data_IF_056515226519
#
_entry.id   IF_056515226519
#
_cell.length_a   1.000
_cell.length_b   1.000
_cell.length_c   1.000
_cell.angle_alpha   90.00
_cell.angle_beta   90.00
_cell.angle_gamma   90.00
#
_symmetry.space_group_name_H-M   'P 1'
#
loop_
_entity.id
_entity.type
_entity.pdbx_description
1 polymer ?
#
# COMPACT_ATOMS: atom_id res chain seq x y z
N UNK A 1 -41.97 17.51 7.96
CA UNK A 1 -42.36 18.81 8.59
C UNK A 1 -44.09 18.83 8.28
N UNK A 2 -44.86 18.71 9.17
CA UNK A 2 -46.39 18.88 9.05
C UNK A 2 -46.90 20.25 9.01
N UNK A 3 -47.96 20.88 8.27
CA UNK A 3 -48.40 22.17 8.09
C UNK A 3 -48.96 22.60 9.43
N UNK A 4 -49.21 21.71 10.78
CA UNK A 4 -49.94 22.63 11.82
C UNK A 4 -49.10 23.57 12.58
N UNK A 5 -48.00 23.48 12.43
CA UNK A 5 -47.45 24.71 12.89
C UNK A 5 -47.79 25.71 12.62
N UNK A 6 -48.58 26.07 11.83
CA UNK A 6 -49.31 27.51 11.29
C UNK A 6 -48.49 28.58 10.71
N UNK A 7 -47.11 28.15 10.57
CA UNK A 7 -46.00 29.04 9.85
C UNK A 7 -44.90 28.09 9.23
N UNK A 8 -44.48 28.49 8.55
CA UNK A 8 -43.05 27.99 7.79
C UNK A 8 -41.53 29.03 8.70
N UNK A 9 -40.50 28.04 8.60
CA UNK A 9 -39.31 28.92 8.79
C UNK A 9 -38.55 29.01 7.55
N UNK A 10 -38.16 30.11 6.53
CA UNK A 10 -37.84 30.46 5.89
C UNK A 10 -38.58 30.63 4.64
N UNK A 11 -38.67 30.06 3.20
CA UNK A 11 -39.30 30.26 1.94
C UNK A 11 -39.88 29.20 1.78
N UNK A 12 -40.38 27.77 2.46
CA UNK A 12 -40.46 27.13 1.94
C UNK A 12 -42.05 26.92 1.91
N UNK A 13 -43.25 26.85 0.93
CA UNK A 13 -44.26 26.20 0.87
C UNK A 13 -44.77 26.07 2.18
N UNK A 14 -46.06 26.27 2.62
CA UNK A 14 -46.69 25.63 4.08
C UNK A 14 -46.88 24.57 3.91
N UNK A 15 -47.23 22.76 3.94
CA UNK A 15 -46.90 22.08 3.92
C UNK A 15 -49.00 21.73 4.43
N UNK A 16 -49.62 20.96 4.11
CA UNK A 16 -51.25 20.39 4.32
C UNK A 16 -50.95 19.68 6.19
N UNK A 17 -51.74 20.34 6.58
CA UNK A 17 -52.29 19.70 8.10
C UNK A 17 -52.41 17.95 7.31
N UNK A 18 -51.64 16.62 8.04
CA UNK A 18 -51.60 15.38 8.12
C UNK A 18 -53.07 14.87 7.90
N UNK A 19 -53.32 14.47 7.45
CA UNK A 19 -54.70 13.68 7.26
C UNK A 19 -55.06 12.38 8.80
N UNK A 20 -54.06 11.80 8.75
CA UNK A 20 -54.19 10.81 10.06
C UNK A 20 -53.78 11.62 11.53
N UNK A 21 -53.23 12.47 11.66
CA UNK A 21 -53.37 13.04 12.47
C UNK A 21 -51.40 13.52 12.82
N UNK A 22 -50.97 14.46 13.52
CA UNK A 22 -49.69 14.99 13.85
C UNK A 22 -48.65 13.75 14.62
N UNK A 23 -47.94 13.96 14.63
CA UNK A 23 -46.52 13.56 15.40
C UNK A 23 -46.37 13.87 17.18
N UNK A 24 -46.16 13.29 18.06
CA UNK A 24 -45.71 13.87 19.59
C UNK A 24 -45.34 15.38 19.23
N UNK A 25 -44.43 15.14 18.67
CA UNK A 25 -43.26 16.67 18.33
C UNK A 25 -44.01 17.49 17.43
N UNK A 26 -45.60 17.27 17.47
CA UNK A 26 -45.77 18.16 16.23
C UNK A 26 -47.08 19.28 16.98
N UNK A 27 -47.08 20.61 16.07
CA UNK A 27 -48.36 21.80 16.66
C UNK A 27 -49.29 20.63 16.42
N UNK A 28 -49.77 19.62 15.95
CA UNK A 28 -51.09 19.37 15.36
C UNK A 28 -52.15 19.50 16.82
N UNK A 29 -51.70 19.13 17.81
CA UNK A 29 -52.26 19.12 19.34
C UNK A 29 -53.32 20.99 19.38
N UNK A 30 -52.52 21.86 18.84
CA UNK A 30 -53.44 22.78 18.46
C UNK A 30 -54.49 23.26 17.47
N UNK A 31 -54.42 22.18 16.27
CA UNK A 31 -55.59 22.30 14.81
C UNK A 31 -56.69 20.88 15.44
N UNK A 32 -57.48 21.01 14.52
CA UNK A 32 -58.72 20.17 14.57
C UNK A 32 -58.15 18.79 14.29
N UNK A 33 -57.32 18.41 13.72
CA UNK A 33 -56.19 17.07 13.26
C UNK A 33 -55.61 16.45 14.41
N UNK A 34 -55.23 16.92 15.28
CA UNK A 34 -55.34 16.30 16.75
C UNK A 34 -53.49 15.75 16.51
N UNK A 35 -53.09 14.66 17.52
CA UNK A 35 -52.01 14.56 17.89
C UNK A 35 -52.13 12.79 17.63
N UNK A 36 -52.05 12.13 16.40
CA UNK A 36 -51.73 10.35 16.80
C UNK A 36 -50.59 10.06 17.56
N UNK A 37 -51.09 9.47 18.48
CA UNK A 37 -49.92 8.88 19.44
C UNK A 37 -48.93 7.47 18.78
N UNK A 38 -49.87 6.60 17.67
CA UNK A 38 -49.23 5.98 16.85
C UNK A 38 -48.25 6.59 16.15
N UNK A 39 -48.29 7.31 15.56
CA UNK A 39 -47.12 8.25 14.76
C UNK A 39 -45.85 8.20 16.26
N UNK A 40 -45.86 8.61 17.50
CA UNK A 40 -44.74 8.84 18.37
C UNK A 40 -44.23 9.84 18.37
N UNK A 41 -42.74 10.17 18.87
CA UNK A 41 -42.32 11.57 18.10
C UNK A 41 -41.65 11.48 16.99
N UNK A 42 -42.29 10.79 15.90
CA UNK A 42 -41.62 10.99 14.62
C UNK A 42 -40.44 10.74 14.15
N UNK A 43 -40.24 10.76 13.06
CA UNK A 43 -38.22 9.89 12.67
C UNK A 43 -37.42 10.45 13.44
N UNK A 44 -37.25 12.52 13.25
CA UNK A 44 -36.05 12.55 13.50
C UNK A 44 -36.07 12.74 15.51
N UNK A 45 -37.13 13.34 16.18
CA UNK A 45 -36.59 13.59 17.30
C UNK A 45 -36.67 11.95 17.91
N UNK A 46 -37.64 11.06 17.51
CA UNK A 46 -37.54 9.53 17.82
C UNK A 46 -36.14 8.84 17.75
N UNK A 47 -35.59 8.98 16.46
CA UNK A 47 -34.14 8.30 16.58
C UNK A 47 -33.33 9.40 17.42
N UNK A 48 -33.22 10.55 17.75
CA UNK A 48 -32.40 11.13 19.12
C UNK A 48 -32.26 10.88 20.02
N UNK A 49 -33.66 10.71 20.85
CA UNK A 49 -34.52 9.82 21.77
C UNK A 49 -34.08 8.14 21.74
N UNK A 50 -33.86 7.43 20.66
CA UNK A 50 -33.44 6.32 20.82
C UNK A 50 -32.18 6.00 20.69
N UNK A 51 -31.29 6.83 20.09
CA UNK A 51 -29.80 7.07 19.99
C UNK A 51 -29.19 6.81 21.40
N UNK A 52 -30.17 8.24 22.49
CA UNK A 52 -29.80 8.78 23.57
C UNK A 52 -29.95 7.83 24.51
N UNK A 53 -30.80 7.05 24.46
CA UNK A 53 -30.91 5.62 25.25
C UNK A 53 -29.64 4.64 25.04
N UNK A 54 -29.68 3.93 23.48
CA UNK A 54 -28.62 2.95 23.46
C UNK A 54 -27.49 3.30 23.81
N UNK A 55 -26.80 4.37 23.39
CA UNK A 55 -25.42 5.12 24.08
C UNK A 55 -25.10 5.03 25.55
N UNK A 56 -26.64 4.82 26.31
CA UNK A 56 -26.26 5.45 27.71
C UNK A 56 -25.58 4.43 28.60
N UNK A 57 -24.81 4.63 29.48
CA UNK A 57 -23.62 3.74 30.28
C UNK A 57 -24.72 2.98 30.84
N UNK A 58 -25.53 3.03 31.44
CA UNK A 58 -26.52 2.64 32.35
C UNK A 58 -27.62 1.32 31.39
N UNK A 59 -27.38 1.53 30.00
CA UNK A 59 -27.93 1.24 29.59
C UNK A 59 -27.35 -0.63 29.23
N UNK A 60 -27.37 -1.65 29.98
CA UNK A 60 -26.83 -2.93 29.44
C UNK A 60 -28.25 -3.98 29.66
N UNK A 61 -28.56 -4.50 28.19
CA UNK A 61 -29.31 -5.40 27.95
C UNK A 61 -29.38 -6.32 29.18
N UNK A 62 -30.98 -6.60 29.27
CA UNK A 62 -31.03 -7.65 30.21
C UNK A 62 -30.80 -8.83 29.60
N UNK A 63 -30.23 -9.70 29.75
CA UNK A 63 -30.49 -11.75 29.04
C UNK A 63 -31.40 -12.09 29.94
N UNK A 64 -32.96 -11.82 29.16
CA UNK A 64 -34.05 -13.35 29.51
C UNK A 64 -33.64 -13.88 28.33
N UNK A 65 -32.56 -15.14 28.57
CA UNK A 65 -32.67 -16.08 27.56
C UNK A 65 -34.00 -16.05 26.60
N UNK A 66 -33.69 -15.11 25.01
CA UNK A 66 -34.68 -14.30 24.14
C UNK A 66 -33.74 -13.04 24.65
N UNK A 67 -33.04 -12.63 24.06
CA UNK A 67 -32.45 -11.37 23.81
C UNK A 67 -31.80 -10.62 25.27
N UNK A 68 -30.90 -9.63 24.90
CA UNK A 68 -30.27 -9.16 26.06
C UNK A 68 -29.04 -9.77 26.74
N UNK A 69 -27.79 -9.07 27.28
CA UNK A 69 -27.70 -8.68 28.20
C UNK A 69 -26.25 -9.54 28.43
N UNK A 70 -24.96 -9.00 27.96
CA UNK A 70 -23.58 -8.95 29.14
C UNK A 70 -23.15 -9.61 29.65
N UNK A 71 -22.24 -10.56 29.28
CA UNK A 71 -20.94 -11.48 29.78
C UNK A 71 -20.13 -11.50 28.69
N UNK A 72 -18.74 -10.66 28.76
CA UNK A 72 -17.57 -11.63 28.42
C UNK A 72 -16.74 -11.18 29.72
N UNK A 73 -16.42 -13.29 30.18
CA UNK A 73 -15.06 -13.87 29.45
C UNK A 73 -15.30 -15.03 28.98
N UNK A 74 -15.05 -14.93 28.08
CA UNK A 74 -14.81 -16.44 27.10
C UNK A 74 -16.00 -16.96 26.13
N UNK A 75 -15.34 -16.28 25.12
CA UNK A 75 -15.63 -17.48 23.85
C UNK A 75 -17.13 -17.49 23.01
N UNK A 76 -17.54 -16.15 22.57
CA UNK A 76 -17.98 -16.27 21.39
C UNK A 76 -17.56 -15.12 20.71
N UNK A 77 -17.28 -15.72 19.56
CA UNK A 77 -16.47 -14.61 18.26
C UNK A 77 -17.72 -14.45 17.30
N UNK A 78 -17.09 -13.39 16.52
CA UNK A 78 -18.06 -13.06 15.21
C UNK A 78 -18.44 -14.71 14.55
N UNK A 79 -19.58 -14.74 14.20
CA UNK A 79 -19.74 -16.10 13.36
C UNK A 79 -19.67 -15.54 11.84
N UNK A 80 -19.61 -14.55 11.63
CA UNK A 80 -18.66 -13.50 10.36
C UNK A 80 -17.36 -12.96 10.79
N UNK A 81 -17.29 -11.95 9.83
CA UNK A 81 -16.67 -11.27 9.81
C UNK A 81 -16.52 -10.23 10.52
N UNK A 82 -15.47 -9.83 11.27
CA UNK A 82 -15.14 -8.29 11.74
C UNK A 82 -14.95 -7.38 11.06
N UNK A 83 -15.29 -6.21 11.38
CA UNK A 83 -15.15 -4.63 10.73
C UNK A 83 -14.95 -3.95 11.92
N UNK A 84 -13.59 -2.98 11.99
CA UNK A 84 -13.82 -1.60 12.45
C UNK A 84 -14.24 -0.51 11.60
N UNK A 85 -15.46 0.45 12.14
CA UNK A 85 -15.79 1.88 11.74
C UNK A 85 -14.95 2.79 12.27
N UNK A 86 -13.81 2.96 11.72
CA UNK A 86 -13.36 5.01 12.58
C UNK A 86 -14.03 6.01 11.91
N UNK A 87 -14.67 6.53 12.99
CA UNK A 87 -15.41 8.16 12.14
C UNK A 87 -14.95 9.02 12.64
N UNK A 88 -13.87 9.87 12.38
CA UNK A 88 -13.40 11.62 13.14
C UNK A 88 -14.32 12.51 12.43
N UNK A 89 -15.08 13.08 13.60
CA UNK A 89 -16.18 13.84 13.29
C UNK A 89 -15.78 15.16 12.81
N UNK A 90 -16.16 15.95 11.71
CA UNK A 90 -16.01 17.80 11.70
C UNK A 90 -16.71 18.55 12.72
N UNK A 91 -16.49 19.39 12.85
CA UNK A 91 -17.47 20.78 14.24
C UNK A 91 -18.47 20.25 14.30
N UNK A 92 -19.36 19.96 13.03
CA UNK A 92 -20.38 20.02 12.96
C UNK A 92 -21.34 18.79 12.79
N UNK A 93 -21.23 17.41 14.04
CA UNK A 93 -21.49 16.12 13.69
C UNK A 93 -22.93 15.80 13.87
N UNK A 94 -24.06 16.86 13.99
CA UNK A 94 -25.27 16.51 13.92
C UNK A 94 -25.44 16.22 12.83
N UNK A 95 -24.65 16.86 11.56
CA UNK A 95 -25.04 16.59 10.01
C UNK A 95 -24.92 15.22 9.70
N UNK A 96 -23.56 14.83 10.05
CA UNK A 96 -23.19 13.40 9.55
C UNK A 96 -24.12 12.27 9.58
N UNK A 97 -24.07 11.14 9.38
CA UNK A 97 -24.97 10.06 9.47
C UNK A 97 -24.33 8.93 8.59
N UNK A 98 -24.59 7.38 9.00
CA UNK A 98 -23.95 6.63 7.81
C UNK A 98 -24.91 5.10 8.13
N UNK A 99 -24.68 4.64 7.15
CA UNK A 99 -25.64 2.94 7.22
C UNK A 99 -24.60 2.15 6.30
N UNK A 100 -24.86 0.97 6.79
CA UNK A 100 -24.32 -0.40 6.16
C UNK A 100 -25.74 -1.16 4.95
N UNK A 101 -25.84 -1.22 4.30
CA UNK A 101 -26.83 -2.09 3.85
C UNK A 101 -26.28 -3.21 3.08
N UNK A 102 -27.27 -4.61 2.34
CA UNK A 102 -27.38 -5.67 2.03
C UNK A 102 -27.73 -5.60 0.45
N UNK A 103 -27.55 -5.89 -0.46
CA UNK A 103 -27.72 -6.46 -1.78
C UNK A 103 -29.39 -6.52 -1.87
N UNK A 104 -29.87 -6.02 -0.59
CA UNK A 104 -31.32 -5.90 -0.84
C UNK A 104 -32.24 -5.01 -0.13
N UNK A 105 -31.55 -3.83 -0.01
CA UNK A 105 -31.58 -2.07 0.46
C UNK A 105 -31.59 -2.89 2.06
N UNK A 106 -31.06 -4.17 3.02
CA UNK A 106 -31.71 -3.98 4.44
C UNK A 106 -30.64 -3.37 4.82
N UNK A 107 -30.62 -2.53 5.96
CA UNK A 107 -29.91 -2.02 7.02
C UNK A 107 -29.45 -2.46 7.79
N UNK A 108 -28.60 -2.77 7.79
CA UNK A 108 -27.49 -3.67 9.16
C UNK A 108 -26.68 -2.92 10.52
N UNK A 109 -26.49 -2.28 9.95
CA UNK A 109 -26.25 -0.90 10.58
C UNK A 109 -26.05 0.30 10.08
N UNK A 110 -26.17 1.38 11.26
CA UNK A 110 -26.25 2.58 11.00
C UNK A 110 -25.69 3.43 12.44
N UNK A 111 -25.27 5.03 12.04
CA UNK A 111 -24.57 5.57 13.02
C UNK A 111 -25.19 7.04 12.72
N UNK A 112 -24.90 8.10 13.49
CA UNK A 112 -25.14 9.35 13.83
C UNK A 112 -26.98 9.72 13.82
N UNK A 113 -27.34 10.69 13.47
CA UNK A 113 -26.70 12.01 13.75
C UNK A 113 -26.00 12.31 15.43
N UNK A 114 -24.75 12.83 15.05
CA UNK A 114 -24.39 13.04 16.87
C UNK A 114 -24.42 14.74 17.17
N UNK A 115 -24.35 14.72 18.90
CA UNK A 115 -24.04 15.69 19.07
C UNK A 115 -23.23 16.72 18.26
N UNK A 116 -22.90 18.09 18.65
CA UNK A 116 -22.20 19.08 17.99
C UNK A 116 -21.55 19.05 19.21
N UNK A 117 -21.71 18.32 20.57
CA UNK A 117 -20.48 18.85 21.74
C UNK A 117 -19.36 17.34 21.09
N UNK A 118 -19.46 16.52 19.84
CA UNK A 118 -19.10 15.64 19.83
C UNK A 118 -17.91 16.08 18.66
N UNK A 119 -18.13 17.19 17.80
CA UNK A 119 -17.16 17.96 16.99
C UNK A 119 -16.07 17.40 17.22
N UNK A 120 -15.04 17.13 16.02
CA UNK A 120 -13.94 16.81 16.07
C UNK A 120 -13.53 15.65 16.96
N UNK A 121 -14.50 14.38 17.52
CA UNK A 121 -14.40 13.23 18.36
C UNK A 121 -14.06 12.39 17.42
N UNK A 122 -13.18 11.24 17.36
CA UNK A 122 -13.52 10.55 16.86
C UNK A 122 -14.55 9.19 17.36
N UNK A 123 -15.55 8.18 17.01
CA UNK A 123 -16.10 7.59 16.81
C UNK A 123 -15.89 5.73 16.62
N UNK A 124 -15.35 5.35 17.22
CA UNK A 124 -15.21 3.78 16.72
C UNK A 124 -16.80 2.56 16.80
N UNK A 125 -17.07 1.38 15.79
CA UNK A 125 -17.57 0.56 15.89
C UNK A 125 -17.32 -0.68 15.45
N UNK A 126 -17.40 -0.90 16.24
CA UNK A 126 -16.98 -3.19 15.21
C UNK A 126 -18.08 -3.36 14.79
N UNK A 127 -18.19 -4.03 14.32
CA UNK A 127 -19.28 -4.66 13.21
C UNK A 127 -18.85 -5.90 13.45
N UNK A 128 -20.12 -6.93 12.71
CA UNK A 128 -19.77 -8.48 12.56
C UNK A 128 -20.73 -8.28 11.25
N UNK A 129 -20.48 -8.62 10.39
CA UNK A 129 -21.08 -9.29 8.97
C UNK A 129 -21.11 -10.25 8.57
N UNK A 130 -22.06 -10.73 8.18
CA UNK A 130 -21.90 -12.35 7.00
C UNK A 130 -20.79 -12.33 5.82
N UNK A 131 -20.69 -13.40 5.34
CA UNK A 131 -19.81 -13.34 3.74
C UNK A 131 -21.32 -13.06 3.22
N UNK A 132 -20.94 -11.83 2.33
CA UNK A 132 -22.12 -11.40 1.25
C UNK A 132 -21.42 -9.77 1.15
N UNK A 133 -22.47 -9.19 -0.02
CA UNK A 133 -21.69 -8.07 -0.60
C UNK A 133 -22.78 -6.90 -0.01
N UNK A 134 -22.53 -5.65 0.08
CA UNK A 134 -22.78 -4.32 0.90
C UNK A 134 -22.54 -3.34 0.27
N UNK A 135 -23.14 -2.14 0.76
CA UNK A 135 -22.83 -0.79 0.20
C UNK A 135 -22.32 0.17 1.91
N UNK A 136 -21.51 0.84 2.06
CA UNK A 136 -21.35 1.10 3.32
C UNK A 136 -21.96 3.18 2.40
N UNK A 137 -22.99 3.72 3.45
CA UNK A 137 -23.22 5.22 2.56
C UNK A 137 -22.63 5.85 3.98
N UNK A 138 -22.17 7.30 3.89
CA UNK A 138 -22.09 7.72 4.63
C UNK A 138 -22.68 9.52 4.18
N UNK A 139 -23.59 10.21 4.75
CA UNK A 139 -24.30 11.63 4.28
C UNK A 139 -23.96 12.64 5.82
N UNK A 140 -24.11 13.79 4.88
CA UNK A 140 -23.82 15.17 5.10
C UNK A 140 -25.28 15.60 4.93
N UNK A 141 -25.85 16.42 5.74
CA UNK A 141 -27.30 16.81 5.50
C UNK A 141 -27.12 18.65 4.66
N UNK A 142 -26.13 19.14 5.71
CA UNK A 142 -25.76 20.22 4.64
C UNK A 142 -24.77 20.15 3.49
N UNK A 143 -24.21 19.26 3.61
CA UNK A 143 -23.61 19.09 2.05
C UNK A 143 -22.26 19.59 1.62
N UNK A 144 -21.37 19.72 2.78
CA UNK A 144 -20.39 20.05 3.02
C UNK A 144 -18.93 19.27 3.33
N UNK A 145 -19.69 18.05 3.42
CA UNK A 145 -19.16 16.18 3.80
C UNK A 145 -18.57 16.95 5.42
N UNK A 146 -17.75 16.01 5.51
CA UNK A 146 -17.13 16.05 7.02
C UNK A 146 -15.36 16.32 6.82
N UNK A 147 -14.73 17.31 5.86
CA UNK A 147 -13.86 17.86 6.37
C UNK A 147 -13.34 19.38 5.75
N UNK A 148 -11.93 19.64 6.01
CA UNK A 148 -11.61 19.73 4.89
C UNK A 148 -11.51 21.78 5.72
N UNK A 149 -12.79 22.49 5.36
CA UNK A 149 -13.00 24.18 5.86
C UNK A 149 -13.46 24.24 7.37
N UNK A 150 -14.97 23.04 7.43
CA UNK A 150 -15.14 22.95 8.93
C UNK A 150 -15.41 21.92 10.10
N UNK A 151 -14.04 21.54 9.78
CA UNK A 151 -13.29 20.31 10.44
C UNK A 151 -12.51 19.28 9.66
N UNK A 152 -12.11 18.93 10.26
CA UNK A 152 -10.69 18.01 9.76
C UNK A 152 -11.63 16.31 10.24
N UNK A 153 -12.38 15.87 9.93
CA UNK A 153 -13.15 14.80 9.45
C UNK A 153 -12.93 14.01 8.88
N UNK A 154 -13.11 12.57 8.94
CA UNK A 154 -12.73 11.95 8.16
C UNK A 154 -13.25 9.96 8.53
N UNK A 155 -13.67 8.88 7.80
CA UNK A 155 -13.93 7.80 7.94
C UNK A 155 -13.30 6.64 7.26
N UNK A 156 -12.75 5.85 8.31
CA UNK A 156 -12.32 4.71 7.43
C UNK A 156 -12.70 3.18 7.95
N UNK A 157 -13.56 2.42 7.37
CA UNK A 157 -13.83 0.83 7.75
C UNK A 157 -12.75 -0.04 7.45
N UNK A 158 -12.23 -0.37 7.93
CA UNK A 158 -11.01 -2.01 7.82
C UNK A 158 -11.57 -3.38 8.03
N UNK A 159 -10.94 -3.96 7.94
CA UNK A 159 -10.91 -5.66 8.67
C UNK A 159 -10.19 -5.60 9.68
N UNK A 160 -10.48 -6.77 10.33
CA UNK A 160 -9.08 -7.41 11.63
C UNK A 160 -7.97 -7.35 10.98
N UNK A 161 -7.33 -7.79 9.27
CA UNK A 161 -6.12 -7.75 9.05
C UNK A 161 -5.75 -6.33 8.77
N UNK A 162 -6.52 -5.17 9.00
CA UNK A 162 -6.23 -3.92 9.20
C UNK A 162 -6.43 -3.19 7.74
N UNK A 163 -6.60 -4.26 6.44
CA UNK A 163 -7.00 -3.88 4.84
C UNK A 163 -8.00 -2.72 5.07
N UNK A 164 -8.25 -1.60 4.02
CA UNK A 164 -8.88 -0.23 4.19
C UNK A 164 -10.41 -0.89 3.74
N UNK A 165 -11.24 -1.06 3.38
CA UNK A 165 -12.92 -1.15 2.63
C UNK A 165 -13.12 -0.30 2.11
N UNK A 166 -13.24 1.19 3.30
CA UNK A 166 -14.08 2.14 1.96
C UNK A 166 -13.04 3.14 2.97
N UNK A 167 -12.78 4.75 2.89
CA UNK A 167 -12.08 5.58 3.43
C UNK A 167 -12.45 7.26 2.77
N UNK A 168 -13.00 8.00 3.18
CA UNK A 168 -13.27 9.13 2.94
C UNK A 168 -13.15 10.51 4.13
N UNK A 169 -13.85 11.58 3.26
CA UNK A 169 -14.09 12.55 3.97
C UNK A 169 -14.25 14.15 3.19
N UNK A 170 -13.69 14.35 1.98
CA UNK A 170 -13.92 15.33 1.66
C UNK A 170 -15.07 15.19 0.46
N UNK A 171 -16.50 14.85 0.88
CA UNK A 171 -17.42 14.74 -0.01
C UNK A 171 -18.91 16.10 -0.18
N UNK A 172 -19.78 15.84 -0.74
CA UNK A 172 -20.71 17.02 -0.69
C UNK A 172 -21.91 16.61 0.35
N UNK A 173 -22.83 16.05 0.07
CA UNK A 173 -23.66 15.21 0.73
C UNK A 173 -23.93 13.70 1.07
N UNK A 174 -23.02 13.11 0.51
CA UNK A 174 -22.98 11.77 0.81
C UNK A 174 -21.68 11.49 0.10
N UNK A 175 -20.91 10.19 0.53
CA UNK A 175 -19.74 9.58 -0.36
C UNK A 175 -20.91 7.58 0.03
N UNK A 176 -20.53 6.98 -0.82
CA UNK A 176 -20.95 5.40 -0.72
C UNK A 176 -19.70 4.76 -1.21
N UNK A 177 -19.04 3.46 -0.59
CA UNK A 177 -18.53 2.63 -1.16
C UNK A 177 -19.51 0.91 -1.60
N UNK A 178 -19.56 0.21 -2.52
CA UNK A 178 -19.58 -1.23 -2.34
C UNK A 178 -18.54 -2.21 -1.73
N UNK A 179 -18.83 -3.14 -1.68
CA UNK A 179 -17.79 -4.17 -0.74
C UNK A 179 -18.29 -5.27 -0.41
N UNK A 180 -17.96 -6.47 -0.69
CA UNK A 180 -18.25 -8.03 -0.39
C UNK A 180 -17.13 -8.48 0.82
N UNK A 181 -17.90 -9.37 1.21
CA UNK A 181 -17.65 -10.32 2.34
C UNK A 181 -16.92 -12.19 2.11
N UNK A 182 -15.89 -12.48 2.20
CA UNK A 182 -14.56 -12.21 2.50
C UNK A 182 -14.04 -10.88 2.28
N UNK A 183 -13.20 -9.57 2.69
CA UNK A 183 -12.81 -8.75 1.70
C UNK A 183 -11.53 -9.33 0.91
N UNK A 184 -11.95 -9.33 -0.29
CA UNK A 184 -10.72 -9.41 -1.27
C UNK A 184 -10.44 -8.66 -1.81
N UNK A 185 -9.85 -7.43 -0.97
CA UNK A 185 -9.93 -6.38 -1.37
C UNK A 185 -9.07 -7.06 -2.96
N UNK A 186 -9.22 -6.01 -3.76
CA UNK A 186 -9.21 -6.42 -5.21
C UNK A 186 -7.73 -6.03 -5.22
N UNK A 187 -6.67 -6.11 -4.86
CA UNK A 187 -5.64 -5.77 -3.95
C UNK A 187 -4.38 -6.42 -4.14
N UNK A 188 -4.01 -6.57 -5.33
CA UNK A 188 -2.46 -6.51 -5.68
C UNK A 188 -2.46 -5.04 -5.62
N UNK A 189 -2.96 -4.39 -4.72
CA UNK A 189 -2.70 -2.67 -4.99
C UNK A 189 -2.47 -2.12 -3.28
N UNK A 190 -2.55 -2.55 -2.16
CA UNK A 190 -1.74 -2.18 -0.92
C UNK A 190 0.01 -1.81 -1.09
N UNK A 191 0.12 -3.07 -2.21
CA UNK A 191 1.64 -3.14 -2.57
C UNK A 191 1.67 -3.22 -4.03
N UNK A 192 1.67 -2.55 -4.77
CA UNK A 192 1.67 -1.87 -6.36
C UNK A 192 3.35 -2.09 -6.84
N UNK A 193 3.71 -3.48 -7.21
CA UNK A 193 4.95 -4.03 -7.47
C UNK A 193 5.08 -3.21 -8.95
N UNK A 194 6.04 -2.74 -9.62
CA UNK A 194 5.97 -2.50 -10.75
C UNK A 194 7.29 -3.62 -11.47
N UNK A 195 6.81 -4.21 -12.06
CA UNK A 195 7.63 -5.30 -13.16
C UNK A 195 7.28 -4.22 -14.21
N UNK A 196 8.87 -4.31 -15.05
CA UNK A 196 8.71 -3.32 -16.19
C UNK A 196 8.61 -3.93 -17.02
N UNK A 197 8.46 -5.08 -17.45
CA UNK A 197 7.58 -5.61 -18.75
C UNK A 197 6.35 -5.57 -19.03
N UNK A 198 6.01 -5.15 -17.77
CA UNK A 198 4.53 -4.70 -17.82
C UNK A 198 3.79 -3.20 -18.78
N UNK A 199 5.63 -2.34 -18.89
CA UNK A 199 5.08 -0.84 -18.89
C UNK A 199 5.95 -0.46 -20.16
N UNK A 200 5.31 0.50 -21.06
CA UNK A 200 6.33 1.23 -22.08
C UNK A 200 7.42 2.04 -21.38
N UNK A 201 8.66 1.72 -21.79
CA UNK A 201 9.35 2.95 -20.96
C UNK A 201 9.78 4.11 -21.91
N UNK A 202 8.82 5.34 -21.77
CA UNK A 202 8.98 6.36 -22.99
C UNK A 202 9.83 7.55 -22.63
N UNK A 203 10.01 8.49 -23.12
CA UNK A 203 10.56 9.19 -23.29
C UNK A 203 9.82 10.60 -22.11
N UNK A 204 10.95 10.78 -21.22
CA UNK A 204 10.09 12.53 -19.95
C UNK A 204 11.34 13.54 -20.36
N UNK A 205 10.26 14.99 -19.89
CA UNK A 205 10.63 15.85 -19.95
C UNK A 205 11.14 16.55 -21.23
N UNK A 206 10.78 16.42 -22.42
CA UNK A 206 11.05 16.64 -23.64
C UNK A 206 12.33 16.73 -24.16
N UNK A 207 13.02 18.21 -23.96
CA UNK A 207 14.50 17.94 -25.02
C UNK A 207 15.86 17.52 -24.13
N UNK A 208 14.81 17.49 -22.62
CA UNK A 208 15.85 16.89 -21.90
C UNK A 208 16.75 15.54 -21.66
N UNK A 209 15.58 14.61 -22.20
CA UNK A 209 15.89 13.20 -22.76
C UNK A 209 17.02 13.01 -23.83
N UNK A 210 18.13 12.91 -23.76
CA UNK A 210 19.08 12.28 -25.02
C UNK A 210 19.60 11.16 -24.46
N UNK A 211 19.29 10.60 -23.62
CA UNK A 211 19.60 9.10 -23.13
C UNK A 211 18.48 7.90 -23.91
N UNK A 212 18.72 6.39 -23.35
CA UNK A 212 18.48 5.70 -23.41
C UNK A 212 17.88 4.87 -22.07
N UNK A 213 16.63 3.80 -22.17
CA UNK A 213 16.17 2.77 -21.22
C UNK A 213 16.67 1.88 -21.88
N UNK A 214 16.96 1.04 -20.84
CA UNK A 214 17.33 -0.78 -21.59
C UNK A 214 16.75 -1.60 -20.26
N UNK A 215 16.01 -2.96 -20.44
CA UNK A 215 15.56 -3.61 -19.74
C UNK A 215 15.87 -4.49 -19.62
N UNK A 216 16.78 -5.01 -17.50
CA UNK A 216 17.73 -6.17 -17.89
C UNK A 216 17.32 -6.99 -17.04
N UNK A 217 17.39 -8.46 -16.58
CA UNK A 217 16.87 -9.63 -16.28
C UNK A 217 15.41 -9.71 -16.31
N UNK A 218 15.38 -10.01 -17.59
CA UNK A 218 14.20 -9.86 -18.01
C UNK A 218 13.33 -9.24 -17.47
N UNK A 219 13.76 -7.93 -17.54
CA UNK A 219 12.49 -6.75 -17.43
C UNK A 219 12.95 -6.74 -16.03
N UNK A 220 13.16 -7.61 -14.89
CA UNK A 220 13.29 -6.66 -13.56
C UNK A 220 13.98 -6.03 -13.09
N UNK A 221 14.96 -5.17 -13.71
CA UNK A 221 15.97 -4.18 -14.02
C UNK A 221 15.82 -3.25 -14.95
N UNK A 222 15.11 -1.68 -14.81
CA UNK A 222 15.37 -0.65 -15.68
C UNK A 222 16.71 -0.35 -15.24
N UNK A 223 17.21 -0.17 -16.49
CA UNK A 223 18.26 1.09 -16.82
C UNK A 223 18.11 1.72 -17.40
N UNK A 224 18.98 2.90 -17.22
CA UNK A 224 18.95 4.20 -17.66
C UNK A 224 20.18 4.47 -17.83
N UNK A 225 20.62 5.32 -19.42
CA UNK A 225 21.80 5.47 -19.15
C UNK A 225 22.23 6.52 -20.28
N UNK A 226 23.11 7.70 -20.06
CA UNK A 226 23.81 8.67 -20.37
C UNK A 226 23.13 9.98 -19.90
N UNK A 227 22.67 11.04 -21.03
CA UNK A 227 21.45 11.98 -19.94
C UNK A 227 20.08 11.24 -20.67
N UNK A 228 19.31 10.87 -19.34
CA UNK A 228 18.32 9.95 -19.55
C UNK A 228 17.00 10.31 -18.32
N UNK A 229 16.22 11.04 -18.97
CA UNK A 229 14.66 11.14 -18.43
C UNK A 229 14.00 10.27 -18.70
N UNK A 230 13.20 9.48 -18.18
CA UNK A 230 12.43 8.13 -18.76
C UNK A 230 10.93 8.11 -17.53
N UNK A 231 9.94 7.72 -18.47
CA UNK A 231 8.99 7.36 -17.47
C UNK A 231 7.91 6.33 -17.87
N UNK A 232 6.88 5.41 -16.81
CA UNK A 232 6.21 4.89 -17.21
C UNK A 232 4.78 5.10 -17.22
N UNK A 233 3.92 4.99 -18.11
CA UNK A 233 2.89 5.82 -17.60
C UNK A 233 1.98 4.52 -16.45
N UNK A 234 1.40 5.72 -15.34
CA UNK A 234 0.87 5.18 -14.05
C UNK A 234 -0.19 6.43 -13.44
N UNK A 235 -0.74 5.93 -13.89
CA UNK A 235 -2.15 6.44 -13.13
C UNK A 235 -2.30 6.38 -11.60
N UNK A 236 -1.38 7.31 -10.81
CA UNK A 236 -1.48 6.68 -9.25
C UNK A 236 -1.90 8.29 -8.61
N UNK A 237 -2.99 7.70 -7.17
CA UNK A 237 -3.47 9.24 -6.97
C UNK A 237 -2.19 9.05 -5.90
N UNK A 238 -1.71 9.91 -5.23
CA UNK A 238 -1.01 9.85 -4.01
C UNK A 238 -1.47 10.59 -3.04
N UNK A 239 -1.83 9.88 -1.60
CA UNK A 239 -2.60 10.26 -0.78
C UNK A 239 -1.24 10.69 0.44
N UNK A 240 -1.61 11.17 1.83
CA UNK A 240 -0.49 11.47 2.73
C UNK A 240 0.38 10.32 2.80
N UNK A 241 0.46 9.00 2.75
CA UNK A 241 0.27 8.18 3.17
C UNK A 241 1.12 7.31 2.29
N UNK A 242 1.21 7.72 1.26
CA UNK A 242 1.90 6.94 0.20
C UNK A 242 3.32 6.67 0.39
N UNK A 243 4.14 5.74 0.27
CA UNK A 243 5.62 5.01 0.58
C UNK A 243 5.80 4.83 -1.31
N UNK A 244 6.68 5.25 -1.67
CA UNK A 244 7.75 4.52 -2.70
C UNK A 244 9.23 3.87 -2.38
N UNK A 245 9.14 2.75 -2.68
CA UNK A 245 10.49 1.66 -2.11
C UNK A 245 10.68 1.11 -3.41
N UNK A 246 12.33 1.25 -3.47
CA UNK A 246 13.25 0.61 -4.42
C UNK A 246 14.12 0.50 -4.07
N UNK A 247 14.93 -0.35 -4.96
CA UNK A 247 16.66 -0.39 -4.69
C UNK A 247 17.21 0.46 -6.02
N UNK A 248 18.34 1.05 -5.66
CA UNK A 248 18.94 1.73 -6.44
C UNK A 248 20.27 1.59 -6.80
N UNK A 249 20.91 1.53 -7.93
CA UNK A 249 22.06 1.59 -8.07
C UNK A 249 23.17 2.28 -9.10
N UNK A 250 24.32 3.03 -8.95
CA UNK A 250 25.07 3.91 -9.96
C UNK A 250 26.22 3.66 -9.70
N UNK A 251 27.04 3.71 -11.05
CA UNK A 251 28.39 3.27 -10.90
C UNK A 251 29.18 4.60 -11.25
N UNK A 252 28.10 5.60 -10.98
CA UNK A 252 28.92 7.21 -11.55
C UNK A 252 27.73 8.29 -11.18
N UNK A 253 28.48 9.25 -10.31
CA UNK A 253 27.80 10.66 -10.15
C UNK A 253 27.52 11.39 -11.09
N UNK A 254 26.02 11.25 -11.23
CA UNK A 254 25.56 12.41 -12.08
C UNK A 254 25.07 13.72 -11.73
N UNK A 255 24.79 14.03 -12.80
CA UNK A 255 24.01 15.86 -12.07
C UNK A 255 22.88 15.70 -11.33
N UNK A 256 22.28 14.50 -11.66
CA UNK A 256 20.90 14.59 -11.10
C UNK A 256 20.35 12.98 -11.26
N UNK A 257 20.57 11.77 -10.13
CA UNK A 257 19.68 10.71 -10.40
C UNK A 257 18.50 10.99 -9.39
N UNK A 258 17.55 10.12 -9.93
CA UNK A 258 16.17 10.40 -8.92
C UNK A 258 15.09 9.84 -9.51
N UNK A 259 13.50 9.85 -9.04
CA UNK A 259 13.14 9.39 -9.34
C UNK A 259 11.78 10.18 -8.37
N UNK A 260 10.50 10.24 -9.21
CA UNK A 260 8.91 11.02 -8.77
C UNK A 260 8.37 11.00 -9.48
N UNK A 261 6.86 11.65 -9.59
CA UNK A 261 5.39 11.79 -9.68
C UNK A 261 5.22 12.49 -10.90
N UNK A 262 4.28 12.52 -11.97
CA UNK A 262 4.16 13.28 -12.71
C UNK A 262 2.90 13.45 -13.30
N UNK A 263 2.57 14.71 -13.27
CA UNK A 263 1.09 14.73 -14.37
C UNK A 263 1.14 14.95 -15.64
N UNK A 264 1.60 15.75 -15.98
CA UNK A 264 1.76 16.47 -17.19
C UNK A 264 2.88 16.45 -18.65
N UNK A 265 3.77 15.67 -18.06
CA UNK A 265 5.12 15.46 -18.52
C UNK A 265 6.32 16.65 -18.62
N UNK A 266 6.69 16.89 -17.56
CA UNK A 266 6.94 18.65 -17.19
C UNK A 266 8.13 18.07 -15.87
N UNK A 267 9.42 18.21 -16.15
CA UNK A 267 10.30 18.11 -14.86
C UNK A 267 10.27 19.50 -13.93
N UNK A 268 9.90 18.65 -12.95
CA UNK A 268 10.08 19.53 -11.90
C UNK A 268 10.79 19.09 -10.27
N UNK A 269 11.32 20.34 -9.72
CA UNK A 269 11.97 20.13 -9.19
C UNK A 269 11.89 19.96 -7.34
N UNK A 270 10.15 20.38 -7.22
CA UNK A 270 9.77 20.08 -5.87
C UNK A 270 9.12 18.95 -6.16
N UNK A 271 8.94 17.70 -7.43
CA UNK A 271 8.62 16.14 -7.29
C UNK A 271 9.85 15.60 -7.64
N UNK A 272 10.60 15.96 -7.76
CA UNK A 272 12.18 14.54 -7.94
C UNK A 272 12.90 14.45 -6.35
N UNK A 273 12.96 13.57 -6.21
CA UNK A 273 13.75 13.34 -5.17
C UNK A 273 14.98 12.81 -6.13
N UNK A 274 15.85 13.23 -5.21
CA UNK A 274 17.31 12.83 -5.90
C UNK A 274 18.01 12.11 -5.09
N UNK A 275 18.48 10.95 -5.67
CA UNK A 275 18.91 9.53 -4.96
C UNK A 275 21.20 10.28 -4.78
N UNK A 276 21.02 10.21 -6.04
CA UNK A 276 22.96 10.64 -6.21
C UNK A 276 22.78 11.63 -7.22
N UNK A 277 23.53 13.13 -6.58
CA UNK A 277 23.86 13.99 -7.56
C UNK A 277 24.96 14.68 -6.93
N UNK A 278 25.32 15.79 -8.16
CA UNK A 278 25.76 16.81 -7.53
C UNK A 278 25.46 18.35 -7.87
N UNK A 279 24.66 18.52 -8.70
CA UNK A 279 23.49 19.69 -9.16
C UNK A 279 22.47 19.84 -7.55
N UNK A 280 22.66 21.52 -7.32
CA UNK A 280 21.41 21.30 -5.90
C UNK A 280 20.03 21.67 -7.02
N UNK A 281 19.51 20.52 -7.04
CA UNK A 281 18.47 20.48 -8.11
C UNK A 281 17.32 19.44 -7.74
N UNK A 282 15.98 19.29 -7.34
CA UNK A 282 15.78 18.53 -6.97
C UNK A 282 15.35 18.19 -5.36
N UNK A 283 14.62 17.91 -4.60
CA UNK A 283 14.42 17.07 -3.57
C UNK A 283 15.84 16.69 -2.93
N UNK A 284 16.26 16.92 -2.03
CA UNK A 284 18.00 16.52 -1.60
C UNK A 284 17.73 15.76 -0.26
N UNK A 285 17.01 15.20 0.56
CA UNK A 285 16.90 14.52 1.80
C UNK A 285 17.08 13.35 1.16
N UNK A 286 17.38 12.35 0.24
CA UNK A 286 17.55 11.19 0.03
C UNK A 286 18.78 11.43 -1.22
N UNK A 287 19.56 12.43 -1.11
CA UNK A 287 20.75 12.52 -1.80
C UNK A 287 22.01 11.85 -1.31
N UNK A 288 22.06 10.66 -0.54
CA UNK A 288 22.81 9.62 0.43
C UNK A 288 23.36 8.47 -0.40
N UNK A 289 23.22 8.36 -1.57
CA UNK A 289 23.61 7.06 -2.25
C UNK A 289 25.33 7.18 -1.81
N UNK A 290 26.11 6.15 -1.80
CA UNK A 290 27.55 6.04 -1.64
C UNK A 290 28.30 5.94 -2.65
N UNK A 291 27.71 5.77 -3.71
CA UNK A 291 28.31 5.44 -5.02
C UNK A 291 29.08 3.93 -5.36
N UNK A 292 30.08 3.67 -6.12
CA UNK A 292 30.33 2.31 -6.20
C UNK A 292 30.08 1.27 -6.83
N UNK A 293 28.31 1.42 -7.70
CA UNK A 293 28.05 0.59 -8.02
C UNK A 293 27.16 -0.27 -7.19
N UNK A 294 27.03 -0.12 -5.72
CA UNK A 294 26.49 -0.40 -4.93
C UNK A 294 24.72 -0.63 -4.58
N UNK A 295 23.90 -1.58 -4.75
CA UNK A 295 22.67 -1.64 -4.48
C UNK A 295 21.94 -0.80 -2.67
N UNK A 296 21.12 0.45 -3.05
CA UNK A 296 20.88 0.98 -1.89
C UNK A 296 19.07 0.66 -2.16
N UNK A 297 18.68 0.20 -0.98
CA UNK A 297 16.93 0.15 -0.70
C UNK A 297 17.13 1.47 0.02
N UNK A 298 16.02 2.06 -0.91
CA UNK A 298 15.27 3.70 -0.54
C UNK A 298 13.78 3.55 -0.27
N UNK A 299 13.41 4.04 0.80
CA UNK A 299 11.84 4.51 1.17
C UNK A 299 11.51 5.93 1.37
N UNK A 300 10.43 5.88 0.89
CA UNK A 300 10.75 7.48 0.43
C UNK A 300 8.86 7.91 0.75
N UNK A 301 8.66 8.30 1.97
CA UNK A 301 7.36 8.52 1.92
C UNK A 301 6.66 10.46 0.93
N UNK A 302 6.54 9.86 0.12
CA UNK A 302 6.01 10.65 -1.05
C UNK A 302 5.08 11.41 -0.57
N UNK A 303 3.56 10.98 0.19
CA UNK A 303 3.02 11.90 0.40
C UNK A 303 3.36 12.66 1.59
N UNK A 304 4.22 12.84 2.08
CA UNK A 304 4.79 13.64 2.86
C UNK A 304 5.51 15.00 2.45
N UNK A 305 5.63 15.00 1.16
CA UNK A 305 5.92 16.13 0.10
C UNK A 305 5.36 16.57 -0.73
N UNK A 306 4.58 15.79 -1.34
CA UNK A 306 3.43 16.35 -1.92
C UNK A 306 1.87 14.85 -2.43
N UNK A 307 0.41 16.04 -2.54
CA UNK A 307 -0.44 15.15 -2.98
C UNK A 307 -0.90 15.05 -4.58
N UNK A 308 -1.49 14.40 -4.53
CA UNK A 308 -2.62 14.29 -5.67
C UNK A 308 -2.42 12.99 -6.76
N UNK A 309 -3.24 13.50 -7.71
CA UNK A 309 -3.34 12.44 -8.79
C UNK A 309 -2.71 13.28 -10.45
N UNK A 310 -1.69 12.03 -10.00
CA UNK A 310 -0.63 11.30 -11.44
C UNK A 310 -0.36 10.79 -12.50
N UNK A 311 -0.04 10.69 -13.39
CA UNK A 311 -0.26 9.83 -14.79
C UNK A 311 1.12 9.39 -15.19
N UNK A 312 2.38 9.65 -14.48
CA UNK A 312 3.77 8.64 -14.56
C UNK A 312 4.21 8.67 -13.44
N UNK A 313 5.00 7.92 -13.20
CA UNK A 313 6.48 7.49 -12.13
C UNK A 313 7.67 7.38 -13.43
N UNK A 314 8.61 8.99 -13.56
CA UNK A 314 9.63 8.97 -13.53
C UNK A 314 10.79 8.77 -12.92
N UNK A 315 12.06 8.63 -14.11
CA UNK A 315 12.84 8.07 -13.61
C UNK A 315 14.47 8.78 -14.38
N UNK A 316 15.29 8.98 -13.45
CA UNK A 316 16.05 10.00 -13.65
C UNK A 316 17.53 9.82 -13.73
N UNK A 317 18.04 9.78 -14.98
CA UNK A 317 19.74 9.81 -15.05
C UNK A 317 20.45 11.14 -15.75
N UNK A 318 20.15 12.32 -15.01
CA UNK A 318 21.02 13.34 -15.75
C UNK A 318 22.17 13.56 -15.49
N UNK A 319 22.86 13.81 -16.71
CA UNK A 319 24.70 13.63 -16.63
C UNK A 319 24.63 14.53 -18.13
N UNK A 320 24.29 15.38 -18.32
CA UNK A 320 24.55 16.58 -19.70
C UNK A 320 25.93 17.00 -19.61
N UNK A 321 27.14 16.56 -18.70
CA UNK A 321 28.37 17.17 -18.19
C UNK A 321 29.40 15.95 -19.22
N UNK A 322 30.02 16.38 -20.14
CA UNK A 322 30.95 15.55 -20.36
C UNK A 322 32.06 14.87 -19.46
N UNK A 323 32.21 13.09 -19.50
CA UNK A 323 31.64 12.32 -20.30
C UNK A 323 30.57 11.91 -19.75
N UNK A 324 29.41 12.09 -21.18
CA UNK A 324 27.92 12.02 -21.14
C UNK A 324 28.00 10.44 -21.03
N UNK A 325 27.67 10.09 -19.87
CA UNK A 325 28.05 8.49 -19.45
C UNK A 325 27.23 7.66 -18.50
N UNK A 326 26.60 8.70 -17.82
CA UNK A 326 25.74 8.64 -16.53
C UNK A 326 24.81 7.45 -16.63
N UNK A 327 24.73 6.77 -15.39
CA UNK A 327 23.74 5.34 -15.62
C UNK A 327 23.47 5.15 -14.01
N UNK A 328 21.86 4.50 -14.16
CA UNK A 328 21.00 4.73 -12.93
C UNK A 328 20.41 2.62 -12.99
N UNK A 329 20.37 2.27 -11.97
CA UNK A 329 19.65 0.93 -12.45
C UNK A 329 18.60 1.18 -11.35
N UNK A 330 16.88 0.53 -10.99
CA UNK A 330 16.35 0.40 -10.49
C UNK A 330 15.66 -0.28 -10.49
N UNK A 331 15.38 -1.41 -9.33
CA UNK A 331 14.59 -2.86 -9.04
C UNK A 331 13.84 -2.50 -8.01
N UNK A 332 13.21 -3.40 -7.74
CA UNK A 332 11.78 -3.62 -6.85
C UNK A 332 10.99 -2.53 -6.46
N UNK A 333 10.81 -1.66 -7.61
CA UNK A 333 9.97 -0.45 -7.34
C UNK A 333 8.42 -1.35 -6.89
N UNK A 334 8.31 -0.49 -5.47
CA UNK A 334 7.07 -0.81 -5.07
C UNK A 334 6.65 0.65 -4.36
N UNK A 335 4.72 0.60 -4.70
CA UNK A 335 4.16 2.08 -4.22
C UNK A 335 3.06 1.32 -3.64
N UNK A 336 3.27 1.91 -1.99
CA UNK A 336 2.19 1.32 -1.06
C UNK A 336 1.80 2.53 -0.10
N UNK A 337 0.58 2.48 0.42
CA UNK A 337 0.21 3.50 1.39
C UNK A 337 0.38 2.63 3.09
N UNK A 338 0.98 3.26 3.74
CA UNK A 338 1.35 2.98 5.03
C UNK A 338 2.40 2.23 5.46
N UNK A 339 1.70 0.85 6.18
CA UNK A 339 2.75 0.32 6.57
C UNK A 339 3.12 -0.87 6.16
N UNK A 340 4.21 -0.41 4.80
CA UNK A 340 4.85 -1.55 4.03
C UNK A 340 4.26 -2.71 3.39
N UNK A 341 5.13 -3.44 2.48
CA UNK A 341 4.42 -4.49 1.97
C UNK A 341 4.85 -5.96 2.00
N UNK A 342 4.95 -5.94 3.62
CA UNK A 342 5.37 -7.19 4.22
C UNK A 342 3.76 -7.30 5.77
N UNK A 343 2.56 -7.55 5.30
CA UNK A 343 1.63 -8.52 5.85
C UNK A 343 1.69 -9.61 5.74
N UNK A 344 3.08 -10.45 5.93
CA UNK A 344 2.60 -11.46 6.48
C UNK A 344 2.71 -11.87 7.74
N UNK A 345 1.34 -12.26 8.62
CA UNK A 345 1.21 -13.08 9.19
C UNK A 345 2.17 -14.00 10.03
N UNK A 346 3.04 -13.25 10.98
CA UNK A 346 3.68 -14.07 11.60
C UNK A 346 4.22 -13.03 13.22
N UNK A 347 3.35 -13.24 14.12
CA UNK A 347 3.30 -12.38 15.65
C UNK A 347 3.36 -13.76 15.88
N UNK A 348 4.61 -13.53 17.24
CA UNK A 348 4.49 -14.49 18.03
C UNK A 348 5.62 -15.62 17.84
N UNK A 349 6.36 -16.06 18.72
CA UNK A 349 7.21 -15.83 20.12
C UNK A 349 8.51 -16.02 19.76
N UNK A 350 9.18 -15.71 21.10
CA UNK A 350 10.81 -16.36 20.84
C UNK A 350 11.25 -17.31 21.64
N UNK A 351 12.16 -17.76 21.48
CA UNK A 351 12.51 -19.16 21.85
C UNK A 351 14.14 -19.33 21.64
N UNK A 352 15.33 -19.29 23.12
CA UNK A 352 16.43 -18.93 23.17
C UNK A 352 17.29 -20.23 22.05
N UNK A 353 18.05 -19.73 22.16
CA UNK A 353 19.38 -20.23 22.16
C UNK A 353 19.39 -22.04 22.89
N UNK A 354 19.85 -22.95 21.62
CA UNK A 354 20.12 -23.92 22.38
C UNK A 354 20.59 -25.02 20.49
N UNK A 355 21.13 -24.39 20.07
CA UNK A 355 23.02 -25.19 19.69
C UNK A 355 22.85 -26.58 18.69
N UNK A 356 23.64 -26.81 17.63
CA UNK A 356 23.78 -27.83 16.85
C UNK A 356 22.94 -28.38 15.98
N UNK A 357 23.08 -28.17 14.68
CA UNK A 357 24.11 -28.47 13.94
C UNK A 357 24.33 -27.88 12.49
N UNK A 358 24.93 -27.43 11.75
CA UNK A 358 25.77 -26.99 10.93
C UNK A 358 25.13 -28.22 9.63
N UNK A 359 24.76 -28.18 8.27
CA UNK A 359 25.27 -26.93 7.71
C UNK A 359 23.88 -27.00 6.42
N UNK A 360 23.38 -25.52 6.38
CA UNK A 360 23.24 -25.74 4.98
C UNK A 360 23.56 -24.12 4.81
N UNK A 361 24.59 -23.80 4.20
CA UNK A 361 25.73 -22.41 3.87
C UNK A 361 24.85 -22.35 2.02
N UNK A 362 24.45 -21.68 1.48
CA UNK A 362 23.92 -21.77 0.46
C UNK A 362 24.42 -22.31 -0.78
N UNK A 363 23.89 -22.88 -1.25
CA UNK A 363 23.86 -23.90 -2.23
C UNK A 363 24.76 -23.61 -3.43
N UNK A 364 25.92 -23.85 -3.76
CA UNK A 364 26.60 -23.79 -5.22
C UNK A 364 25.79 -24.74 -6.49
N UNK A 365 24.91 -23.98 -7.45
CA UNK A 365 24.80 -25.14 -8.42
C UNK A 365 25.05 -24.54 -9.52
N UNK A 366 25.51 -25.69 -10.29
CA UNK A 366 26.97 -26.00 -11.32
C UNK A 366 26.12 -26.62 -12.73
N UNK A 367 25.57 -25.41 -13.44
CA UNK A 367 25.14 -25.95 -15.12
C UNK A 367 25.32 -25.46 -16.32
N UNK A 368 24.79 -26.32 -17.50
CA UNK A 368 24.75 -27.62 -17.54
C UNK A 368 25.69 -28.58 -17.29
N UNK A 369 25.15 -29.95 -16.33
CA UNK A 369 26.16 -30.58 -15.92
C UNK A 369 25.59 -32.26 -16.54
N UNK A 370 25.95 -32.63 -17.29
CA UNK A 370 27.59 -32.30 -17.77
C UNK A 370 27.76 -31.32 -18.94
N UNK A 371 28.24 -30.79 -19.05
CA UNK A 371 28.92 -29.62 -19.10
C UNK A 371 29.86 -29.62 -20.94
N UNK A 372 29.57 -28.46 -21.81
CA UNK A 372 30.57 -28.58 -22.80
C UNK A 372 31.66 -27.86 -23.37
N UNK A 373 31.55 -26.37 -23.57
CA UNK A 373 32.22 -25.67 -23.71
C UNK A 373 31.99 -24.19 -22.57
N UNK A 374 30.75 -24.36 -21.82
CA UNK A 374 31.08 -23.67 -20.96
C UNK A 374 30.40 -23.88 -19.51
N UNK A 375 30.34 -23.61 -17.96
CA UNK A 375 29.59 -24.59 -16.75
C UNK A 375 29.45 -22.49 -16.07
N UNK A 376 28.31 -22.80 -15.87
CA UNK A 376 27.58 -21.61 -15.07
C UNK A 376 27.52 -21.73 -13.94
N UNK A 377 28.14 -21.02 -12.91
CA UNK A 377 28.35 -21.53 -11.72
C UNK A 377 27.53 -20.16 -11.08
N UNK A 378 26.18 -20.95 -9.96
CA UNK A 378 25.41 -19.76 -9.79
C UNK A 378 24.77 -20.29 -8.40
N UNK A 379 24.97 -18.80 -7.49
CA UNK A 379 25.62 -19.08 -6.23
C UNK A 379 24.96 -17.69 -5.66
N UNK A 380 24.71 -18.36 -4.01
CA UNK A 380 24.63 -16.86 -2.84
C UNK A 380 25.40 -15.97 -2.41
N UNK A 381 25.38 -15.30 -2.11
CA UNK A 381 26.59 -14.47 -1.32
C UNK A 381 26.05 -13.86 -0.34
N UNK A 382 26.09 -14.03 0.89
CA UNK A 382 25.69 -13.13 1.84
C UNK A 382 26.35 -12.01 2.31
N UNK A 383 27.61 -11.48 1.34
CA UNK A 383 28.75 -10.17 2.04
C UNK A 383 29.41 -9.87 0.39
N UNK A 384 29.79 -8.84 0.35
CA UNK A 384 30.31 -8.44 -1.10
C UNK A 384 31.96 -8.55 -0.62
N UNK A 385 32.51 -9.34 -1.79
CA UNK A 385 34.37 -9.66 -1.85
C UNK A 385 34.74 -10.80 -2.78
N UNK A 386 35.85 -10.97 -3.02
CA UNK A 386 36.58 -11.55 -3.86
C UNK A 386 36.14 -13.09 -3.74
N UNK A 387 35.40 -13.65 -4.85
CA UNK A 387 35.53 -15.08 -4.67
C UNK A 387 36.25 -16.02 -5.40
N UNK A 388 37.10 -16.86 -5.19
CA UNK A 388 38.27 -17.43 -5.41
C UNK A 388 37.89 -18.63 -6.10
N UNK A 389 37.51 -18.88 -7.27
CA UNK A 389 37.37 -20.05 -8.12
C UNK A 389 38.64 -21.24 -8.43
N UNK A 390 38.48 -22.17 -8.26
CA UNK A 390 39.10 -22.97 -8.60
C UNK A 390 39.20 -24.72 -9.10
N UNK A 391 39.63 -24.83 -10.31
CA UNK A 391 39.05 -26.10 -10.70
C UNK A 391 39.97 -27.04 -10.35
N UNK A 392 39.71 -28.45 -10.09
CA UNK A 392 40.66 -29.35 -10.04
C UNK A 392 40.24 -30.64 -11.04
N UNK A 393 41.17 -31.60 -12.00
CA UNK A 393 41.23 -32.87 -11.68
C UNK A 393 40.59 -33.35 -10.90
N UNK A 394 39.88 -35.13 -10.89
CA UNK A 394 39.81 -36.07 -9.90
C UNK A 394 40.64 -36.51 -9.25
N UNK A 395 42.23 -36.35 -9.97
CA UNK A 395 42.89 -36.26 -9.47
C UNK A 395 43.83 -35.73 -8.67
N UNK A 396 43.12 -34.64 -8.00
CA UNK A 396 43.54 -33.40 -7.33
C UNK A 396 44.21 -32.46 -8.11
N UNK A 397 44.88 -32.65 -8.93
CA UNK A 397 45.23 -31.74 -9.74
C UNK A 397 44.86 -30.07 -10.36
N UNK A 398 44.84 -28.90 -9.97
CA UNK A 398 44.62 -27.98 -10.35
C UNK A 398 44.88 -27.48 -11.65
N UNK A 399 43.42 -26.80 -12.31
CA UNK A 399 43.54 -26.56 -13.82
C UNK A 399 43.59 -25.34 -14.16
N UNK A 400 42.38 -24.77 -13.54
CA UNK A 400 41.97 -23.09 -13.45
C UNK A 400 42.07 -22.77 -12.60
N UNK A 401 42.53 -21.49 -12.13
CA UNK A 401 41.76 -20.32 -11.11
C UNK A 401 41.77 -18.88 -11.48
N UNK A 402 40.77 -18.66 -10.74
CA UNK A 402 40.16 -17.08 -11.29
C UNK A 402 39.54 -16.37 -9.64
N UNK A 403 39.69 -15.30 -9.75
CA UNK A 403 39.05 -14.12 -8.80
C UNK A 403 37.98 -13.72 -9.61
N UNK A 404 36.71 -13.71 -8.86
CA UNK A 404 35.82 -12.58 -9.69
C UNK A 404 35.37 -12.11 -8.22
N UNK A 405 34.85 -10.26 -8.54
CA UNK A 405 34.32 -9.75 -7.61
C UNK A 405 32.54 -10.45 -7.63
N UNK A 406 32.24 -10.60 -6.25
CA UNK A 406 31.21 -10.62 -5.87
C UNK A 406 30.18 -9.96 -5.07
N UNK A 407 28.86 -9.65 -4.94
CA UNK A 407 28.41 -8.67 -4.30
C UNK A 407 27.24 -9.79 -3.43
N UNK A 408 26.62 -9.38 -2.49
CA UNK A 408 25.43 -9.92 -1.63
C UNK A 408 24.53 -10.03 -2.71
N UNK A 409 23.83 -11.14 -1.73
CA UNK A 409 22.66 -11.58 -3.50
C UNK A 409 22.97 -12.82 -3.90
N UNK A 410 21.94 -13.32 -5.42
CA UNK A 410 22.51 -14.57 -6.20
C UNK A 410 23.55 -13.65 -7.02
N UNK A 411 24.79 -14.66 -7.09
CA UNK A 411 25.74 -14.33 -8.30
C UNK A 411 25.40 -15.12 -9.64
N UNK A 412 26.20 -15.18 -10.73
CA UNK A 412 26.44 -16.11 -11.77
C UNK A 412 27.27 -15.43 -12.40
N UNK A 413 28.38 -16.82 -12.82
CA UNK A 413 29.70 -16.68 -13.50
C UNK A 413 29.48 -17.90 -14.52
N UNK A 414 29.80 -17.25 -15.90
CA UNK A 414 29.92 -18.59 -16.55
C UNK A 414 31.55 -18.47 -17.14
N UNK A 415 32.12 -20.07 -16.44
CA UNK A 415 33.48 -20.04 -16.77
C UNK A 415 33.60 -20.97 -17.98
N UNK A 416 34.54 -20.78 -19.01
CA UNK A 416 35.21 -21.73 -20.30
C UNK A 416 35.66 -22.90 -19.58
N UNK A 417 35.26 -23.84 -19.75
CA UNK A 417 35.90 -25.05 -19.96
C UNK A 417 36.00 -25.53 -21.67
N UNK A 418 35.86 -25.03 -22.39
CA UNK A 418 36.01 -25.59 -23.63
C UNK A 418 36.92 -26.17 -23.92
N UNK A 419 38.30 -26.29 -23.60
CA UNK A 419 39.76 -26.23 -23.49
C UNK A 419 40.02 -27.80 -22.75
N UNK A 420 39.31 -27.86 -21.95
CA UNK A 420 39.39 -29.57 -20.93
C UNK A 420 39.03 -30.78 -21.93
N UNK A 421 39.73 -31.34 -21.36
CA UNK A 421 39.31 -33.32 -22.06
C UNK A 421 37.76 -33.36 -20.93
N UNK A 422 37.35 -34.53 -21.80
CA UNK A 422 36.18 -35.31 -21.28
C UNK A 422 36.15 -36.02 -20.03
N UNK A 423 35.86 -35.92 -19.09
CA UNK A 423 35.99 -36.15 -17.52
C UNK A 423 35.30 -35.42 -16.77
N UNK A 424 35.62 -36.31 -15.46
CA UNK A 424 34.92 -35.25 -14.19
C UNK A 424 35.73 -34.83 -13.54
N UNK A 425 35.30 -33.92 -13.07
CA UNK A 425 35.74 -32.27 -12.36
C UNK A 425 35.56 -31.88 -11.06
N UNK A 426 36.65 -31.17 -10.02
CA UNK A 426 36.11 -30.53 -8.85
C UNK A 426 36.02 -28.74 -8.95
N UNK A 427 34.75 -28.28 -8.69
CA UNK A 427 34.74 -27.17 -8.88
C UNK A 427 34.67 -26.67 -6.49
N UNK A 428 35.97 -25.69 -6.74
CA UNK A 428 35.84 -25.10 -5.83
C UNK A 428 35.78 -23.76 -5.57
N UNK A 429 35.37 -22.99 -4.80
CA UNK A 429 34.65 -21.96 -4.59
C UNK A 429 34.85 -21.16 -3.24
N UNK A 430 35.89 -20.21 -2.93
CA UNK A 430 35.80 -19.81 -2.13
C UNK A 430 35.29 -17.94 -1.54
N UNK A 431 34.01 -17.37 -0.76
CA UNK A 431 33.95 -16.02 -0.80
C UNK A 431 34.60 -15.62 0.42
N UNK A 432 35.54 -15.07 1.13
CA UNK A 432 35.36 -14.87 2.36
C UNK A 432 35.68 -16.06 3.27
N UNK A 433 34.85 -16.19 4.04
CA UNK A 433 34.61 -17.68 4.89
C UNK A 433 33.94 -18.85 4.37
N UNK A 434 33.22 -18.41 3.24
CA UNK A 434 32.09 -19.52 3.47
C UNK A 434 32.93 -20.33 2.20
N UNK A 435 33.33 -21.49 1.77
CA UNK A 435 33.49 -22.42 0.98
C UNK A 435 32.14 -23.65 0.34
N UNK A 436 32.60 -23.44 -1.18
CA UNK A 436 31.64 -24.55 -1.84
C UNK A 436 32.68 -25.28 -2.83
N UNK A 437 31.89 -26.59 -2.70
CA UNK A 437 33.03 -27.41 -3.25
C UNK A 437 32.07 -28.58 -4.40
N UNK A 438 31.98 -28.33 -5.72
CA UNK A 438 31.09 -28.86 -6.36
C UNK A 438 31.20 -30.09 -7.41
N UNK A 439 30.71 -30.73 -7.76
CA UNK A 439 31.69 -32.04 -8.32
C UNK A 439 30.73 -31.76 -9.90
N UNK A 440 31.16 -31.60 -11.32
CA UNK A 440 30.49 -31.33 -12.51
C UNK A 440 31.40 -32.31 -13.06
N UNK A 441 30.69 -33.17 -15.01
CA UNK A 441 31.13 -33.98 -15.54
C UNK A 441 31.19 -32.90 -17.06
N UNK A 442 32.51 -32.92 -17.96
CA UNK A 442 32.49 -32.40 -19.23
C UNK A 442 32.46 -33.28 -20.09
N UNK A 443 31.51 -33.29 -21.52
CA UNK A 443 31.41 -33.73 -22.39
C UNK A 443 31.99 -33.61 -23.74
N UNK A 444 32.48 -34.39 -24.40
CA UNK A 444 33.01 -33.71 -25.66
C UNK A 444 32.16 -34.62 -26.84
N UNK A 445 31.23 -33.99 -27.74
CA UNK A 445 30.88 -34.56 -29.17
C UNK A 445 32.42 -35.00 -29.98
#
# INVERSE_FOLDING_TARGET
IDGCAGFVEGSCPMPGNPASGGTMMSYCHITSVGINFSNGFGPQPGNVIRNAVVNAPCLQGCDTGGGGGGGNPGGNGCEGQELSLSLHLDNYGVETTWVIRDTNDVVLYSGGPYLNVLGGVLVEQELCLEEGCYVFEILDSYGDGICCQFGQGYYSLKDTSGAVIASGGDFGGSDSTAFCLPYESNDSTTCLEIDFNDFEVVSFGGPQDAGYAQLMNGGTVLRIGNNAWKAIALKYEVTPNTMLELEFSSSRQGEIHGIGFDENNTISSNRTFRLYGNQNWGIGDFDNYPGGGVWKKYVIPVGEYYTGRFNHLFFVADHDRYPYNGNAYFRKVKIYEGTGCDNTSEASSPIALELLNEEETGALQLYPNPASDWLILDFQSVQEGLANIQLYSITGQLLVERSLGVLPGPNQERLDVSGLPAGAYLLRMAVGQEQFVERFSITRR
#
